data_IF_526588667511
#
_entry.id   IF_526588667511
#
_cell.length_a   1.000
_cell.length_b   1.000
_cell.length_c   1.000
_cell.angle_alpha   90.00
_cell.angle_beta   90.00
_cell.angle_gamma   90.00
#
_symmetry.space_group_name_H-M   'P 1'
#
loop_
_entity.id
_entity.type
_entity.pdbx_description
1 polymer ?
#
# COMPACT_ATOMS: atom_id res chain seq x y z
N UNK A 1 16.14 18.82 -6.86
CA UNK A 1 15.49 18.56 -5.66
C UNK A 1 14.69 16.83 -6.01
N UNK A 2 13.75 16.99 -4.39
CA UNK A 2 13.20 15.85 -4.01
C UNK A 2 12.58 15.55 -5.17
N UNK A 3 12.08 14.60 -5.69
CA UNK A 3 11.85 13.57 -6.83
C UNK A 3 10.16 11.92 -6.52
N UNK A 4 10.44 12.31 -5.64
CA UNK A 4 9.64 10.95 -4.74
C UNK A 4 9.00 11.22 -3.44
N UNK A 5 7.62 11.47 -3.72
CA UNK A 5 6.44 11.96 -2.58
C UNK A 5 5.83 11.23 -2.01
N UNK A 6 5.74 9.95 -1.07
CA UNK A 6 4.91 9.06 -0.69
C UNK A 6 3.58 10.25 -0.19
N UNK A 7 2.43 10.18 -0.50
CA UNK A 7 1.11 10.47 0.13
C UNK A 7 1.01 9.13 1.34
N UNK A 8 0.62 9.71 2.57
CA UNK A 8 1.00 9.02 3.83
C UNK A 8 -0.59 9.08 4.64
N UNK A 9 -0.96 7.99 4.52
CA UNK A 9 -2.28 7.62 5.63
C UNK A 9 -1.95 6.83 6.80
N UNK A 10 -1.29 7.52 7.90
CA UNK A 10 -1.14 7.58 9.24
C UNK A 10 -2.10 6.54 9.94
N UNK A 11 -3.38 6.88 9.85
CA UNK A 11 -4.51 6.86 10.58
C UNK A 11 -5.15 5.81 10.25
N UNK A 12 -5.30 5.45 8.92
CA UNK A 12 -6.51 4.69 8.14
C UNK A 12 -7.47 5.36 8.03
N UNK A 13 -7.51 6.58 7.84
CA UNK A 13 -9.21 7.86 7.60
C UNK A 13 -9.41 7.91 6.23
N UNK A 14 -7.91 7.60 5.35
CA UNK A 14 -8.72 7.89 4.31
C UNK A 14 -9.66 7.42 3.04
N UNK A 15 -10.02 8.12 2.60
CA UNK A 15 -11.63 7.68 1.47
C UNK A 15 -11.09 8.11 0.08
N UNK A 16 -12.05 7.41 -0.41
CA UNK A 16 -11.71 7.02 -1.85
C UNK A 16 -11.87 8.28 -2.45
N UNK A 17 -12.77 9.02 -2.25
CA UNK A 17 -12.78 10.98 -3.11
C UNK A 17 -11.81 11.48 -2.81
N UNK A 18 -10.95 11.42 -1.21
CA UNK A 18 -9.61 12.21 -0.72
C UNK A 18 -8.70 11.80 -1.36
N UNK A 19 -8.18 10.63 -2.06
CA UNK A 19 -7.43 9.59 -2.69
C UNK A 19 -7.32 10.03 -4.51
N UNK A 20 -8.56 9.72 -5.15
CA UNK A 20 -9.05 10.41 -6.12
C UNK A 20 -8.67 11.89 -6.05
N UNK A 21 -8.93 13.39 -5.23
CA UNK A 21 -8.91 14.08 -5.60
C UNK A 21 -7.54 14.44 -5.26
N UNK A 22 -6.28 13.67 -4.59
CA UNK A 22 -4.90 13.82 -4.50
C UNK A 22 -4.46 13.23 -5.79
N UNK A 23 -4.71 12.43 -5.85
CA UNK A 23 -3.60 12.16 -6.92
C UNK A 23 -4.33 12.66 -8.33
N UNK A 24 -5.37 12.64 -8.99
CA UNK A 24 -5.94 13.36 -10.09
C UNK A 24 -5.68 15.04 -9.74
N UNK A 25 -5.39 15.80 -9.35
CA UNK A 25 -4.63 17.34 -9.22
C UNK A 25 -2.97 16.96 -8.98
N UNK A 26 -2.48 16.30 -8.26
CA UNK A 26 -0.91 16.09 -8.30
C UNK A 26 -0.14 15.84 -9.05
N UNK A 27 -0.75 14.37 -9.92
CA UNK A 27 0.33 13.68 -10.95
C UNK A 27 0.21 14.42 -12.26
N UNK A 28 -1.10 15.24 -12.68
CA UNK A 28 -1.06 15.78 -14.17
C UNK A 28 0.04 17.28 -13.97
N UNK A 29 -0.59 17.69 -12.40
CA UNK A 29 0.22 18.84 -12.37
C UNK A 29 2.16 19.39 -11.79
N UNK A 30 2.67 17.94 -11.58
CA UNK A 30 3.97 18.03 -11.26
C UNK A 30 4.22 16.48 -12.00
N UNK A 31 4.85 17.04 -13.27
CA UNK A 31 4.94 15.58 -14.15
C UNK A 31 6.82 15.18 -13.92
N UNK A 32 7.48 15.89 -13.29
CA UNK A 32 8.83 15.57 -12.94
C UNK A 32 8.93 14.57 -11.60
N UNK A 33 7.28 14.67 -10.42
CA UNK A 33 7.70 14.25 -9.57
C UNK A 33 6.63 12.40 -9.29
N UNK A 34 7.07 11.69 -9.13
CA UNK A 34 6.43 10.61 -8.96
C UNK A 34 5.80 10.39 -7.20
N UNK A 35 4.55 10.45 -7.33
CA UNK A 35 4.05 10.73 -5.98
C UNK A 35 3.42 8.80 -5.62
N UNK A 36 4.02 8.92 -4.68
CA UNK A 36 3.54 7.41 -3.97
C UNK A 36 2.32 7.38 -3.34
N UNK A 37 1.55 6.07 -2.48
CA UNK A 37 0.63 5.84 -1.84
C UNK A 37 1.48 4.83 -0.81
N UNK A 38 1.14 5.08 0.72
CA UNK A 38 1.66 4.73 1.82
C UNK A 38 -0.13 4.32 2.63
N UNK A 39 -0.37 3.26 2.79
CA UNK A 39 -1.49 3.08 3.40
C UNK A 39 -1.33 2.37 4.64
N UNK A 40 -2.04 3.27 5.77
CA UNK A 40 -2.49 1.71 6.48
C UNK A 40 -4.10 1.36 6.67
N UNK A 41 -4.85 0.59 6.53
CA UNK A 41 -6.01 -0.03 5.72
C UNK A 41 -6.35 -1.39 6.96
N UNK A 42 -7.99 -1.14 6.74
CA UNK A 42 -8.27 -2.88 7.08
C UNK A 42 -8.31 -3.59 5.92
N UNK A 43 -8.80 -4.83 6.52
CA UNK A 43 -8.72 -6.22 5.22
C UNK A 43 -9.43 -5.76 4.57
N UNK A 44 -10.50 -4.85 4.69
CA UNK A 44 -11.71 -4.50 3.49
C UNK A 44 -11.50 -3.67 2.38
N UNK A 45 -10.70 -2.68 3.48
CA UNK A 45 -11.34 -1.12 2.48
C UNK A 45 -10.05 -1.13 1.28
N UNK A 46 -9.13 -2.09 1.04
CA UNK A 46 -7.50 -1.71 0.63
C UNK A 46 -7.87 -1.80 -0.83
N UNK A 47 -8.44 -2.60 -1.53
CA UNK A 47 -8.79 -2.58 -2.71
C UNK A 47 -9.02 -1.37 -3.45
N UNK A 48 -10.44 -0.65 -2.61
CA UNK A 48 -10.73 -0.34 -3.10
C UNK A 48 -9.75 1.28 -3.72
N UNK A 49 -9.28 1.83 -2.07
CA UNK A 49 -8.10 2.47 -1.83
C UNK A 49 -6.48 2.78 -2.92
N UNK A 50 -6.48 1.41 -3.19
CA UNK A 50 -5.30 1.02 -4.42
C UNK A 50 -5.57 1.09 -5.72
N UNK A 51 -6.95 0.69 -5.67
CA UNK A 51 -7.32 0.96 -7.25
C UNK A 51 -7.93 2.24 -7.69
N UNK A 52 -8.17 2.97 -6.58
CA UNK A 52 -8.65 4.68 -6.79
C UNK A 52 -7.30 5.32 -7.48
N UNK A 53 -6.21 4.84 -6.23
CA UNK A 53 -4.98 5.76 -6.98
C UNK A 53 -4.23 5.11 -7.99
N UNK A 54 -4.40 4.21 -8.55
CA UNK A 54 -3.81 3.80 -9.65
C UNK A 54 -4.41 4.02 -10.88
N UNK A 55 -5.74 3.87 -10.41
CA UNK A 55 -6.53 5.09 -11.83
C UNK A 55 -6.04 6.29 -11.93
N UNK A 56 -5.99 7.59 -11.44
CA UNK A 56 -5.59 8.54 -11.38
C UNK A 56 -4.00 9.11 -11.29
N UNK A 57 -3.02 7.37 -11.35
CA UNK A 57 -1.59 7.81 -11.94
C UNK A 57 -0.73 7.61 -11.13
N UNK A 58 -1.51 7.08 -9.79
CA UNK A 58 -0.23 6.52 -8.85
C UNK A 58 0.97 5.09 -9.54
N UNK A 59 1.73 5.16 -9.44
CA UNK A 59 2.32 4.01 -9.58
C UNK A 59 3.69 3.56 -8.72
N UNK A 60 3.37 4.54 -7.60
CA UNK A 60 4.59 3.57 -6.44
C UNK A 60 3.75 3.22 -4.97
N UNK A 61 3.85 2.32 -4.87
CA UNK A 61 2.83 2.00 -3.57
C UNK A 61 3.77 1.25 -1.92
N UNK A 62 3.73 1.75 -1.27
CA UNK A 62 4.62 1.31 -0.15
C UNK A 62 3.77 0.55 0.74
N UNK A 63 4.40 -0.70 0.78
CA UNK A 63 3.70 -1.91 1.52
C UNK A 63 4.82 -2.61 2.78
N UNK A 64 3.90 -3.46 3.37
CA UNK A 64 4.70 -4.48 4.72
C UNK A 64 4.48 -5.94 4.26
N UNK A 65 5.40 -6.54 3.97
CA UNK A 65 5.32 -8.24 4.32
C UNK A 65 3.97 -8.61 4.19
N UNK A 66 4.00 -8.28 5.78
CA UNK A 66 2.88 -9.14 6.54
C UNK A 66 1.92 -8.30 7.11
N UNK A 67 1.76 -6.84 6.42
CA UNK A 67 0.67 -5.76 6.86
C UNK A 67 1.08 -5.21 8.35
N UNK A 68 2.13 -5.68 9.03
CA UNK A 68 2.34 -5.99 10.34
C UNK A 68 3.30 -4.15 10.51
N UNK A 69 3.01 -3.48 11.72
CA UNK A 69 3.18 -2.31 12.11
C UNK A 69 2.25 -1.30 12.02
N UNK A 70 1.54 -0.57 12.64
CA UNK A 70 0.11 0.92 12.46
C UNK A 70 0.71 1.74 13.70
N UNK A 71 -0.23 2.66 13.47
CA UNK A 71 0.39 3.80 14.19
C UNK A 71 -0.47 3.77 16.06
N UNK A 72 0.68 3.62 16.70
CA UNK A 72 0.49 3.51 17.94
C UNK A 72 -0.96 5.31 18.57
N UNK A 73 -0.84 5.81 18.32
CA UNK A 73 -2.13 6.50 18.48
C UNK A 73 -2.78 6.93 17.33
N UNK A 74 -3.73 5.49 16.64
CA UNK A 74 -4.87 5.27 15.95
C UNK A 74 -5.61 4.62 16.97
N UNK A 75 -6.70 5.40 17.47
CA UNK A 75 -7.66 4.52 18.45
C UNK A 75 -7.73 3.07 17.72
N UNK A 76 -7.75 2.28 19.27
CA UNK A 76 -7.11 0.60 19.11
C UNK A 76 -8.60 0.02 18.03
N UNK A 77 -8.49 0.00 16.49
CA UNK A 77 -8.36 -0.63 15.66
C UNK A 77 -7.70 -1.51 15.68
N UNK A 78 -7.60 -2.51 16.02
CA UNK A 78 -6.78 -4.40 16.38
C UNK A 78 -6.70 -4.81 14.28
N UNK A 79 -7.70 -4.46 14.01
CA UNK A 79 -7.94 -4.52 12.27
C UNK A 79 -6.86 -3.89 11.13
N UNK A 80 -7.06 -2.37 11.76
CA UNK A 80 -5.90 -1.59 11.05
C UNK A 80 -4.44 -1.55 10.97
N UNK A 81 -3.71 -1.78 9.68
CA UNK A 81 -2.16 -2.12 9.87
C UNK A 81 -2.01 -1.20 8.28
N UNK A 82 -0.52 -1.78 8.19
CA UNK A 82 0.42 -1.30 6.75
C UNK A 82 -0.41 -2.21 5.27
N UNK A 83 -0.37 -1.70 4.19
CA UNK A 83 -1.02 -2.79 3.41
C UNK A 83 -0.14 -3.98 3.15
N UNK A 84 -0.86 -4.90 2.94
CA UNK A 84 0.43 -6.04 3.11
C UNK A 84 0.52 -6.75 1.75
N UNK A 85 1.64 -6.57 1.45
CA UNK A 85 2.49 -7.05 0.31
C UNK A 85 1.88 -8.13 -0.82
N UNK A 86 1.12 -8.71 -0.67
CA UNK A 86 0.49 -10.04 -0.95
C UNK A 86 -0.76 -9.50 -1.59
N UNK A 87 -1.70 -8.26 -1.10
CA UNK A 87 -2.74 -7.59 -1.86
C UNK A 87 -2.46 -6.82 -2.58
N UNK A 88 -1.30 -6.23 -2.45
CA UNK A 88 -1.34 -5.26 -4.06
C UNK A 88 -0.70 -6.02 -4.86
N UNK A 89 0.02 -7.21 -4.84
CA UNK A 89 0.42 -8.15 -5.72
C UNK A 89 -0.87 -8.82 -6.02
N UNK A 90 -1.67 -9.26 -5.56
CA UNK A 90 -2.89 -9.89 -6.21
C UNK A 90 -3.75 -8.80 -6.75
N UNK A 91 -4.10 -7.72 -6.27
CA UNK A 91 -4.53 -6.34 -7.48
C UNK A 91 -4.05 -6.70 -8.83
N UNK A 92 -2.59 -6.63 -8.94
CA UNK A 92 -1.80 -6.31 -10.32
C UNK A 92 -1.91 -7.29 -10.69
N UNK A 93 -1.83 -8.91 -10.14
CA UNK A 93 -2.42 -9.96 -11.51
C UNK A 93 -3.58 -10.18 -11.43
N UNK A 94 -4.30 -9.98 -10.91
CA UNK A 94 -6.03 -9.36 -11.67
C UNK A 94 -6.07 -8.28 -12.26
N UNK A 95 -5.04 -7.29 -12.45
CA UNK A 95 -5.39 -6.48 -13.87
C UNK A 95 -4.31 -6.60 -14.93
N UNK A 96 -3.57 -7.92 -14.97
CA UNK A 96 -2.81 -8.35 -15.90
C UNK A 96 -1.63 -7.22 -16.05
N UNK A 97 -1.37 -6.94 -14.90
CA UNK A 97 0.00 -6.32 -14.67
C UNK A 97 1.52 -6.40 -14.63
N UNK A 98 2.29 -6.69 -15.08
CA UNK A 98 3.50 -7.48 -14.50
C UNK A 98 3.95 -6.44 -13.76
N UNK A 99 4.48 -6.49 -12.45
CA UNK A 99 5.27 -5.65 -11.71
C UNK A 99 6.57 -6.12 -11.72
N UNK A 100 7.13 -7.07 -11.86
CA UNK A 100 8.83 -7.55 -11.86
C UNK A 100 9.06 -8.12 -10.72
N UNK A 101 8.05 -8.75 -10.01
CA UNK A 101 8.75 -9.24 -8.73
C UNK A 101 8.87 -10.73 -9.04
N UNK A 102 10.15 -11.02 -8.38
CA UNK A 102 10.71 -12.81 -8.66
C UNK A 102 9.27 -13.41 -7.37
N UNK A 103 8.77 -14.27 -8.11
CA UNK A 103 7.88 -15.22 -7.61
C UNK A 103 8.62 -16.00 -6.55
N UNK A 104 9.52 -16.74 -6.70
CA UNK A 104 10.56 -17.85 -5.92
C UNK A 104 10.64 -16.86 -5.27
N UNK A 105 11.64 -15.67 -5.08
CA UNK A 105 12.43 -15.30 -3.97
C UNK A 105 11.42 -14.43 -2.81
N UNK A 106 10.04 -13.80 -3.76
CA UNK A 106 9.07 -13.84 -2.77
C UNK A 106 8.34 -14.56 -1.96
N UNK A 107 8.01 -15.58 -2.66
CA UNK A 107 7.91 -16.31 -1.62
C UNK A 107 8.77 -17.17 -0.29
N UNK A 108 9.83 -17.24 -0.90
CA UNK A 108 11.09 -17.29 0.26
C UNK A 108 11.13 -16.53 1.24
N UNK A 109 11.23 -15.51 0.97
CA UNK A 109 11.01 -14.10 1.88
C UNK A 109 9.61 -14.15 3.02
N UNK A 110 8.79 -14.27 2.35
CA UNK A 110 7.31 -14.47 2.63
C UNK A 110 7.51 -15.35 3.81
N UNK A 111 7.69 -16.59 3.33
CA UNK A 111 8.08 -17.77 4.53
C UNK A 111 9.00 -17.43 5.40
N UNK A 112 10.00 -17.16 5.31
CA UNK A 112 11.12 -16.69 6.31
C UNK A 112 10.39 -15.22 7.43
N UNK A 113 9.49 -14.86 6.32
CA UNK A 113 8.88 -13.68 7.69
C UNK A 113 7.83 -14.18 8.71
N UNK A 114 7.17 -15.34 8.23
CA UNK A 114 6.30 -15.56 9.15
C UNK A 114 6.86 -16.57 10.21
N UNK A 115 8.78 -16.72 10.12
CA UNK A 115 9.16 -17.68 10.62
C UNK A 115 9.80 -16.59 11.86
N UNK A 116 10.45 -15.38 11.43
CA UNK A 116 10.58 -14.68 11.88
C UNK A 116 9.51 -13.72 12.74
N UNK A 117 8.42 -13.55 12.47
CA UNK A 117 7.89 -12.77 13.36
C UNK A 117 6.60 -13.15 13.97
N UNK A 118 6.67 -14.99 13.88
CA UNK A 118 6.12 -15.52 14.68
C UNK A 118 4.82 -15.16 15.77
N UNK A 119 5.76 -14.73 16.23
CA UNK A 119 5.43 -14.16 18.00
C UNK A 119 4.27 -12.46 17.78
N UNK A 120 4.12 -12.35 16.61
CA UNK A 120 3.15 -11.51 16.41
C UNK A 120 1.97 -11.52 15.11
N UNK A 121 2.04 -12.71 15.17
CA UNK A 121 0.97 -13.28 14.39
C UNK A 121 -0.34 -14.06 15.50
N UNK A 122 -0.29 -14.14 16.49
CA UNK A 122 -0.73 -14.99 17.28
C UNK A 122 -2.00 -14.27 17.87
#
# INVERSE_FOLDING_TARGET
GVRIIPLSDTTGVSTLDGIEDCFARLVPKYSDIEFGLHLHTTYRDWYGQISTAFMNGCRRFDTVMLGLGGCPMADEDDLTGNMKTVNLKEYFLEKGIDTGFDEDAFEAAFLKSLQVFHNYLA
#
